data_IF_967037554712
#
_entry.id   IF_967037554712
#
_cell.length_a   1.000
_cell.length_b   1.000
_cell.length_c   1.000
_cell.angle_alpha   90.00
_cell.angle_beta   90.00
_cell.angle_gamma   90.00
#
_symmetry.space_group_name_H-M   'P 1'
#
loop_
_entity.id
_entity.type
_entity.pdbx_description
1 polymer ?
#
# COMPACT_ATOMS: atom_id res chain seq x y z
N UNK A 1 16.06 13.08 -9.34
CA UNK A 1 14.53 13.40 -9.77
C UNK A 1 15.19 15.22 -9.98
N UNK A 2 14.78 15.39 -11.35
CA UNK A 2 14.71 16.63 -12.16
C UNK A 2 13.62 17.19 -12.36
N UNK A 3 13.20 18.47 -12.56
CA UNK A 3 11.97 19.38 -12.91
C UNK A 3 11.15 18.28 -13.82
N UNK A 4 9.83 18.47 -13.66
CA UNK A 4 9.16 17.77 -14.59
C UNK A 4 9.79 16.16 -14.78
N UNK A 5 10.14 15.74 -14.30
CA UNK A 5 10.30 14.10 -13.47
C UNK A 5 9.12 13.09 -12.86
N UNK A 6 8.79 12.46 -13.08
CA UNK A 6 7.83 11.31 -12.39
C UNK A 6 8.52 10.55 -11.51
N UNK A 7 8.14 10.32 -10.14
CA UNK A 7 8.71 9.04 -9.36
C UNK A 7 7.69 7.90 -8.82
N UNK A 8 7.83 6.79 -9.11
CA UNK A 8 7.24 6.06 -8.97
C UNK A 8 7.83 5.01 -8.03
N UNK A 9 7.26 5.39 -6.31
CA UNK A 9 7.58 4.12 -5.46
C UNK A 9 6.44 2.83 -5.38
N UNK A 10 7.29 1.82 -4.95
CA UNK A 10 6.09 0.13 -5.43
C UNK A 10 5.91 0.12 -3.81
N UNK A 11 4.70 -0.74 -3.79
CA UNK A 11 4.46 -1.46 -2.45
C UNK A 11 5.72 -2.18 -1.53
N UNK A 12 5.72 -1.84 -0.43
CA UNK A 12 6.68 -2.09 0.47
C UNK A 12 7.89 -1.79 -0.17
N UNK A 13 8.72 -0.61 -0.71
CA UNK A 13 9.82 -0.14 -1.10
C UNK A 13 9.99 0.86 0.07
N UNK A 14 10.91 0.65 0.74
CA UNK A 14 11.39 1.94 1.51
C UNK A 14 12.21 3.00 0.84
N UNK A 15 11.55 4.05 0.97
CA UNK A 15 12.98 5.46 0.36
C UNK A 15 12.81 6.22 0.95
N UNK A 16 14.21 7.33 0.89
CA UNK A 16 14.14 8.39 1.61
C UNK A 16 14.85 9.27 0.93
N UNK A 17 14.77 10.72 0.89
CA UNK A 17 15.62 11.46 0.07
C UNK A 17 15.57 13.19 0.90
N UNK A 18 16.38 13.97 0.15
CA UNK A 18 16.68 15.78 0.52
C UNK A 18 15.78 16.08 -0.60
N UNK A 19 15.87 17.45 -0.41
CA UNK A 19 15.74 18.94 -1.14
C UNK A 19 16.99 19.11 -1.10
N UNK A 20 17.71 19.74 -2.56
CA UNK A 20 19.00 20.59 -2.95
C UNK A 20 18.80 21.80 -2.52
N UNK A 21 17.64 21.96 -2.91
CA UNK A 21 17.31 24.09 -2.94
C UNK A 21 15.95 24.10 -2.61
N UNK A 22 15.24 25.38 -3.35
CA UNK A 22 13.60 25.33 -2.98
C UNK A 22 13.02 24.56 -4.74
N UNK A 23 12.19 24.54 -4.35
CA UNK A 23 11.67 23.23 -5.06
C UNK A 23 9.84 23.09 -4.74
N UNK A 24 9.12 22.30 -6.13
CA UNK A 24 7.48 22.27 -5.96
C UNK A 24 7.12 20.85 -5.99
N UNK A 25 6.54 20.31 -5.48
CA UNK A 25 6.44 18.87 -5.98
C UNK A 25 4.80 18.26 -5.22
N UNK A 26 4.47 17.76 -5.79
CA UNK A 26 3.00 17.46 -5.92
C UNK A 26 3.03 15.75 -5.36
N UNK A 27 1.95 14.61 -4.85
CA UNK A 27 2.11 13.53 -4.36
C UNK A 27 0.93 12.65 -4.08
N UNK A 28 0.88 11.63 -4.70
CA UNK A 28 -0.42 10.57 -4.54
C UNK A 28 -0.36 9.33 -4.00
N UNK A 29 -0.86 8.51 -3.30
CA UNK A 29 -0.91 7.33 -3.35
C UNK A 29 -1.97 6.68 -4.24
N UNK A 30 -1.73 5.73 -5.27
CA UNK A 30 -2.47 4.65 -5.90
C UNK A 30 -2.06 3.49 -5.59
N UNK A 31 -3.24 2.17 -6.16
CA UNK A 31 -3.06 0.72 -6.13
C UNK A 31 -3.09 0.14 -7.82
N UNK A 32 -3.21 -0.97 -7.52
CA UNK A 32 -2.96 -1.50 -8.72
C UNK A 32 -3.52 -3.11 -7.86
N UNK A 33 -4.00 -4.25 -8.28
CA UNK A 33 -4.62 -5.38 -8.08
C UNK A 33 -3.38 -6.24 -7.59
N UNK A 34 -1.88 -6.14 -7.99
CA UNK A 34 -0.75 -6.67 -7.24
C UNK A 34 -0.49 -6.11 -5.70
N UNK A 35 -1.41 -4.71 -5.87
CA UNK A 35 -1.09 -4.03 -4.37
C UNK A 35 -1.92 -4.86 -2.99
N UNK A 36 -2.94 -5.24 -3.45
CA UNK A 36 -3.85 -5.68 -2.74
C UNK A 36 -3.25 -6.82 -1.61
N UNK A 37 -2.61 -7.82 -1.87
CA UNK A 37 -1.28 -8.56 -1.07
C UNK A 37 -0.83 -8.30 -0.39
N UNK A 38 0.05 -6.53 -0.49
CA UNK A 38 0.64 -6.15 0.43
C UNK A 38 -0.28 -5.27 1.45
N UNK A 39 -1.58 -5.06 0.98
CA UNK A 39 -2.32 -4.50 1.73
C UNK A 39 -2.79 -5.19 2.76
N UNK A 40 -3.52 -6.76 2.73
CA UNK A 40 -3.44 -7.55 3.41
C UNK A 40 -2.51 -7.88 4.78
N UNK A 41 -1.29 -7.64 4.06
CA UNK A 41 -0.54 -8.10 5.25
C UNK A 41 0.62 -6.76 6.01
N UNK A 42 0.38 -5.40 5.89
CA UNK A 42 0.65 -4.22 5.71
C UNK A 42 1.01 -4.40 7.36
N UNK A 43 2.08 -4.38 8.02
CA UNK A 43 2.12 -4.28 9.57
C UNK A 43 1.64 -2.78 9.78
N UNK A 44 0.57 -2.96 10.50
CA UNK A 44 0.07 -0.83 11.20
C UNK A 44 0.67 -0.60 12.42
N UNK A 45 1.09 0.66 12.29
CA UNK A 45 0.97 1.06 13.26
C UNK A 45 -0.24 1.23 14.95
N UNK A 46 0.73 0.97 15.90
CA UNK A 46 -0.13 0.30 16.70
C UNK A 46 0.09 1.73 17.72
N UNK A 47 0.66 2.61 17.68
CA UNK A 47 0.71 3.42 19.12
C UNK A 47 0.34 4.78 18.40
N UNK A 48 -0.97 5.17 17.34
CA UNK A 48 -1.54 6.01 17.45
C UNK A 48 -2.81 5.38 17.21
N UNK A 49 -3.59 6.31 16.75
CA UNK A 49 -5.03 6.54 16.36
C UNK A 49 -5.67 6.76 15.71
N UNK A 50 -4.95 7.87 14.97
CA UNK A 50 -5.06 8.60 13.64
C UNK A 50 -4.57 7.97 12.26
N UNK A 51 -3.92 6.75 12.27
CA UNK A 51 -3.39 5.98 11.20
C UNK A 51 -3.77 5.54 10.36
N UNK A 52 -3.63 6.23 9.11
CA UNK A 52 -4.26 5.54 7.68
C UNK A 52 -4.75 3.93 8.18
N UNK A 53 -5.72 3.61 7.72
CA UNK A 53 -6.00 2.14 7.76
C UNK A 53 -7.37 1.58 6.85
N UNK A 54 -7.02 1.34 6.03
CA UNK A 54 -8.00 0.69 4.73
C UNK A 54 -8.28 -1.11 5.13
N UNK A 55 -9.68 -1.10 4.95
CA UNK A 55 -10.09 -2.37 5.23
C UNK A 55 -10.08 -3.08 3.64
N UNK A 56 -9.23 -4.14 3.55
CA UNK A 56 -9.11 -4.90 2.53
C UNK A 56 -10.41 -5.49 2.31
N UNK A 57 -11.48 -5.69 2.75
CA UNK A 57 -12.32 -6.46 2.81
C UNK A 57 -13.21 -6.36 1.10
N UNK A 58 -13.51 -5.21 0.88
CA UNK A 58 -14.03 -5.05 -0.69
C UNK A 58 -12.98 -4.92 -1.61
N UNK A 59 -11.81 -5.13 -1.32
CA UNK A 59 -10.88 -5.39 -2.39
C UNK A 59 -10.48 -6.85 -2.76
N UNK A 60 -10.29 -7.22 -1.46
CA UNK A 60 -10.29 -9.31 -1.63
C UNK A 60 -11.71 -9.94 -2.19
N UNK A 61 -13.02 -9.43 -0.91
CA UNK A 61 -14.21 -9.63 -2.23
C UNK A 61 -14.17 -9.36 -3.65
N UNK A 62 -13.50 -8.56 -4.35
CA UNK A 62 -13.59 -8.01 -5.45
C UNK A 62 -12.74 -9.00 -6.44
N UNK A 63 -11.47 -8.79 -5.98
CA UNK A 63 -10.52 -9.22 -7.42
C UNK A 63 -9.80 -10.42 -6.46
N UNK A 64 -9.75 -10.81 -5.85
CA UNK A 64 -9.37 -12.41 -5.16
C UNK A 64 -10.80 -13.04 -4.19
N UNK A 65 -11.78 -12.93 -5.29
CA UNK A 65 -13.14 -13.99 -4.68
C UNK A 65 -12.86 -15.42 -3.90
N UNK A 66 -12.38 -16.03 -5.15
CA UNK A 66 -11.82 -17.31 -4.49
C UNK A 66 -10.72 -17.64 -2.92
N UNK A 67 -10.21 -16.57 -2.78
CA UNK A 67 -9.66 -16.72 -1.71
C UNK A 67 -10.23 -16.30 -0.51
N UNK A 68 -11.84 -15.14 -0.81
CA UNK A 68 -12.32 -14.68 0.24
C UNK A 68 -12.72 -14.95 1.73
N UNK A 69 -13.23 -16.10 1.47
CA UNK A 69 -13.83 -17.13 2.33
C UNK A 69 -12.77 -17.60 3.21
N UNK A 70 -11.13 -18.03 3.30
CA UNK A 70 -10.61 -18.45 3.84
C UNK A 70 -9.40 -17.21 4.02
N UNK A 71 -9.46 -16.43 3.32
CA UNK A 71 -8.76 -15.18 3.98
C UNK A 71 -9.58 -14.40 5.34
N UNK A 72 -10.99 -14.05 4.92
CA UNK A 72 -11.75 -13.77 6.31
C UNK A 72 -11.68 -14.32 7.46
N UNK A 73 -11.68 -15.58 7.22
CA UNK A 73 -11.34 -16.84 8.58
C UNK A 73 -10.13 -17.00 9.28
N UNK A 74 -9.45 -16.28 8.19
CA UNK A 74 -8.00 -16.20 8.67
C UNK A 74 -6.91 -17.76 8.30
N UNK A 75 -7.65 -18.41 7.37
CA UNK A 75 -6.46 -19.45 7.36
C UNK A 75 -6.11 -19.49 6.26
N UNK A 76 -5.95 -18.68 5.17
CA UNK A 76 -5.28 -18.31 3.86
C UNK A 76 -4.36 -17.14 4.14
N UNK A 77 -3.02 -17.78 4.68
CA UNK A 77 -2.01 -16.51 4.80
C UNK A 77 -0.87 -16.74 3.11
N UNK A 78 -1.23 -16.55 2.66
CA UNK A 78 -0.07 -16.37 0.99
C UNK A 78 1.16 -15.19 0.85
N UNK A 79 2.11 -15.88 1.20
CA UNK A 79 3.21 -15.38 1.05
C UNK A 79 3.25 -14.07 -0.08
N UNK A 80 3.89 -13.15 -0.10
CA UNK A 80 4.44 -12.41 -0.65
C UNK A 80 5.56 -12.32 -1.38
#
# INVERSE_FOLDING_TARGET
>A
QYENEFIITFPYAYHAGFNYGFNCAESTNFASERWIEYGKHSVQCACRHDMVKIGMDRFVRKYQPELYDDWSCGTNVTSH
#
